data_IF_570775486094
#
_entry.id   IF_570775486094
#
_cell.length_a   1.000
_cell.length_b   1.000
_cell.length_c   1.000
_cell.angle_alpha   90.00
_cell.angle_beta   90.00
_cell.angle_gamma   90.00
#
_symmetry.space_group_name_H-M   'P 1'
#
loop_
_entity.id
_entity.type
_entity.pdbx_description
1 polymer ?
#
# COMPACT_ATOMS: atom_id res chain seq x y z
N UNK A 1 -15.19 47.84 18.76
CA UNK A 1 -14.06 47.64 19.00
C UNK A 1 -13.44 46.96 20.70
N UNK A 2 -13.14 45.71 21.10
CA UNK A 2 -12.31 45.00 19.93
C UNK A 2 -12.26 43.59 19.67
N UNK A 3 -11.96 43.03 18.33
CA UNK A 3 -11.97 41.44 19.17
C UNK A 3 -10.18 41.21 19.65
N UNK A 4 -9.87 40.34 21.25
CA UNK A 4 -8.76 40.13 21.63
C UNK A 4 -8.54 39.01 20.73
N UNK A 5 -7.57 38.93 19.80
CA UNK A 5 -6.80 37.44 19.14
C UNK A 5 -6.16 36.56 20.24
N UNK A 6 -6.50 35.12 20.02
CA UNK A 6 -6.08 33.74 21.03
C UNK A 6 -4.88 33.69 20.12
N UNK A 7 -3.63 33.50 21.00
CA UNK A 7 -2.07 33.40 20.52
C UNK A 7 -1.93 31.93 20.48
N UNK A 8 -1.92 31.09 19.92
CA UNK A 8 -1.36 29.79 19.80
C UNK A 8 0.05 29.55 20.37
N UNK A 9 -0.22 28.47 21.24
CA UNK A 9 1.59 28.29 21.30
C UNK A 9 2.35 27.47 20.11
N UNK A 10 3.72 28.15 20.02
CA UNK A 10 4.25 27.30 18.94
C UNK A 10 5.49 26.45 19.36
N UNK A 11 5.28 24.94 18.33
CA UNK A 11 6.13 24.03 19.04
C UNK A 11 7.10 23.93 18.09
N UNK A 12 8.19 23.40 18.45
CA UNK A 12 9.27 23.34 18.33
C UNK A 12 9.55 22.80 16.76
N UNK A 13 10.65 23.29 15.97
CA UNK A 13 10.86 22.81 14.91
C UNK A 13 11.21 21.19 14.70
N UNK A 14 10.24 21.08 13.79
CA UNK A 14 10.61 19.10 13.37
C UNK A 14 11.79 19.23 12.40
N UNK A 15 13.03 19.01 13.04
CA UNK A 15 14.57 18.76 12.49
C UNK A 15 14.30 17.36 11.88
N UNK A 16 15.00 17.25 10.81
CA UNK A 16 15.08 16.09 10.10
C UNK A 16 16.31 15.23 10.79
N UNK A 17 15.95 14.30 11.52
CA UNK A 17 16.53 12.81 12.18
C UNK A 17 17.29 12.39 11.03
N UNK A 18 18.95 12.08 10.97
CA UNK A 18 19.68 11.70 10.00
C UNK A 18 19.61 10.15 9.94
N UNK A 19 19.66 9.55 9.18
CA UNK A 19 19.09 7.70 8.94
C UNK A 19 20.39 7.38 9.44
N UNK A 20 20.41 6.53 10.69
CA UNK A 20 21.90 5.57 11.03
C UNK A 20 21.73 4.50 9.87
N UNK A 21 22.51 4.11 9.65
CA UNK A 21 22.40 2.56 8.81
C UNK A 21 22.42 1.71 10.01
N UNK A 22 20.90 0.62 9.52
CA UNK A 22 20.26 -0.37 10.36
C UNK A 22 21.01 -1.72 10.03
N UNK A 23 22.71 -1.83 10.55
CA UNK A 23 23.15 -2.98 9.99
C UNK A 23 22.58 -4.23 10.55
N UNK A 24 21.71 -3.94 11.85
CA UNK A 24 21.05 -5.13 12.97
C UNK A 24 20.30 -6.49 11.81
N UNK A 25 20.01 -5.79 10.60
CA UNK A 25 18.93 -7.00 9.74
C UNK A 25 20.02 -7.45 8.60
N UNK A 26 21.17 -7.54 8.40
CA UNK A 26 22.36 -8.95 8.05
C UNK A 26 22.35 -10.17 8.75
N UNK A 27 22.58 -9.78 9.99
CA UNK A 27 22.72 -10.98 11.07
C UNK A 27 21.74 -12.21 11.28
N UNK A 28 20.46 -11.87 10.55
CA UNK A 28 19.16 -12.81 10.85
C UNK A 28 18.36 -13.22 9.58
N UNK A 29 19.34 -12.64 8.63
CA UNK A 29 18.29 -12.50 7.20
C UNK A 29 19.10 -14.11 6.65
N UNK A 30 18.59 -15.07 7.46
CA UNK A 30 18.46 -17.00 6.66
C UNK A 30 18.85 -16.59 5.10
N UNK A 31 19.90 -17.11 4.83
CA UNK A 31 19.86 -17.34 3.62
C UNK A 31 19.10 -18.29 2.91
N UNK A 32 17.75 -18.09 2.12
CA UNK A 32 16.78 -19.03 1.82
C UNK A 32 15.46 -18.70 2.04
N UNK A 33 15.03 -17.95 3.12
CA UNK A 33 13.72 -17.08 3.36
C UNK A 33 13.38 -16.48 2.05
N UNK A 34 12.93 -16.95 1.22
CA UNK A 34 12.15 -16.83 0.20
C UNK A 34 10.79 -16.72 0.58
N UNK A 35 10.60 -14.91 1.05
CA UNK A 35 9.57 -14.24 1.84
C UNK A 35 8.55 -14.77 0.60
N UNK A 36 7.62 -15.36 1.50
CA UNK A 36 6.60 -15.59 0.69
C UNK A 36 6.03 -14.38 0.26
N UNK A 37 5.28 -14.07 -1.47
CA UNK A 37 5.59 -13.19 -2.41
C UNK A 37 4.11 -12.49 -1.47
N UNK A 38 4.72 -11.54 -0.69
CA UNK A 38 3.64 -10.33 -0.61
C UNK A 38 2.82 -9.90 -1.22
N UNK A 39 1.44 -10.30 -0.97
CA UNK A 39 0.69 -9.85 -2.21
C UNK A 39 0.29 -8.19 -1.93
N UNK A 40 0.74 -6.92 -2.53
CA UNK A 40 0.60 -6.69 -2.61
C UNK A 40 -0.73 -4.92 -2.31
N UNK A 41 -1.78 -6.08 -2.89
CA UNK A 41 -2.55 -5.37 -3.41
C UNK A 41 -3.89 -7.30 -3.47
N UNK A 42 -4.52 -7.08 -1.85
CA UNK A 42 -6.02 -7.95 -2.68
C UNK A 42 -7.00 -7.37 -3.88
N UNK A 43 -7.26 -8.48 -3.61
CA UNK A 43 -8.57 -8.31 -5.09
C UNK A 43 -9.64 -7.79 -4.14
N UNK A 44 -10.51 -6.79 -4.58
CA UNK A 44 -11.65 -6.23 -4.28
C UNK A 44 -12.91 -7.22 -3.12
N UNK A 45 -12.96 -8.30 -3.81
CA UNK A 45 -13.89 -9.31 -3.01
C UNK A 45 -13.44 -9.54 -1.99
N UNK A 46 -11.89 -10.07 -1.73
CA UNK A 46 -11.28 -10.07 -0.38
C UNK A 46 -11.19 -8.62 0.51
N UNK A 47 -11.08 -7.78 -0.10
CA UNK A 47 -11.04 -6.37 0.75
C UNK A 47 -12.37 -6.10 1.31
N UNK A 48 -13.16 -6.19 0.52
CA UNK A 48 -14.90 -6.50 0.71
C UNK A 48 -15.48 -6.97 1.97
N UNK A 49 -14.75 -8.33 1.98
CA UNK A 49 -14.38 -9.53 3.04
C UNK A 49 -14.02 -9.09 3.79
N UNK A 50 -12.96 -8.17 4.20
CA UNK A 50 -11.64 -7.69 5.12
C UNK A 50 -10.90 -9.48 5.56
N UNK A 51 -10.21 -10.29 4.45
CA UNK A 51 -9.83 -11.21 4.42
C UNK A 51 -8.35 -11.76 4.07
N UNK A 52 -7.80 -12.31 4.39
CA UNK A 52 -6.70 -12.84 3.63
C UNK A 52 -6.69 -13.11 2.17
N UNK A 53 -5.96 -12.13 1.30
CA UNK A 53 -5.81 -12.28 -0.24
C UNK A 53 -4.78 -13.32 -0.60
N UNK A 54 -4.80 -14.34 -0.72
CA UNK A 54 -3.31 -15.09 -1.56
C UNK A 54 -2.88 -14.46 -3.10
N UNK A 55 -3.41 -13.33 -3.63
CA UNK A 55 -3.34 -12.93 -4.81
C UNK A 55 -2.69 -13.93 -6.20
N UNK A 56 -3.48 -14.94 -5.97
CA UNK A 56 -2.99 -16.02 -6.95
C UNK A 56 -3.87 -15.13 -8.13
N UNK A 57 -3.77 -14.82 -9.41
CA UNK A 57 -4.33 -15.34 -10.84
C UNK A 57 -4.53 -16.70 -11.77
N UNK A 58 -5.51 -16.33 -12.29
CA UNK A 58 -6.60 -15.69 -12.44
C UNK A 58 -7.40 -15.34 -11.60
N UNK A 59 -7.74 -16.31 -10.56
CA UNK A 59 -8.58 -16.07 -9.40
C UNK A 59 -7.73 -16.33 -8.01
N UNK A 60 -8.42 -15.43 -7.36
CA UNK A 60 -7.80 -16.09 -5.59
C UNK A 60 -8.14 -17.15 -4.91
N UNK A 61 -7.56 -17.68 -3.83
CA UNK A 61 -8.20 -19.58 -3.59
C UNK A 61 -9.29 -19.10 -3.30
N UNK A 62 -9.54 -18.24 -1.88
CA UNK A 62 -10.86 -18.09 -1.63
C UNK A 62 -12.43 -17.17 -2.65
N UNK A 63 -11.90 -16.95 -3.44
CA UNK A 63 -12.87 -16.47 -4.50
C UNK A 63 -13.05 -17.66 -5.76
N UNK A 64 -11.98 -18.61 -5.38
CA UNK A 64 -12.13 -19.56 -6.37
C UNK A 64 -12.81 -20.70 -5.43
N UNK A 65 -12.80 -20.58 -4.39
CA UNK A 65 -13.27 -21.45 -3.67
C UNK A 65 -15.43 -21.27 -3.44
N UNK A 66 -15.38 -19.61 -3.25
CA UNK A 66 -16.60 -19.39 -3.26
C UNK A 66 -17.15 -19.13 -4.62
N UNK A 67 -16.52 -19.52 -5.80
CA UNK A 67 -16.75 -18.83 -7.24
C UNK A 67 -17.13 -17.52 -7.25
N UNK A 68 -16.63 -16.83 -6.41
CA UNK A 68 -17.36 -15.12 -6.80
C UNK A 68 -16.26 -14.67 -8.10
N UNK A 69 -17.18 -13.51 -8.03
CA UNK A 69 -15.83 -12.56 -9.29
C UNK A 69 -14.46 -12.28 -8.19
N UNK A 70 -13.33 -12.64 -9.03
CA UNK A 70 -12.26 -11.53 -8.49
C UNK A 70 -11.39 -11.19 -9.47
N UNK A 71 -11.92 -9.55 -9.07
CA UNK A 71 -11.64 -8.90 -9.31
C UNK A 71 -10.55 -7.96 -9.31
N UNK A 72 -9.24 -7.40 -9.35
CA UNK A 72 -8.08 -6.61 -8.81
C UNK A 72 -8.37 -5.27 -9.56
N UNK A 73 -8.87 -4.17 -8.98
CA UNK A 73 -8.77 -2.66 -9.85
C UNK A 73 -7.56 -2.49 -10.07
N UNK A 74 -7.56 -1.54 -10.98
CA UNK A 74 -6.13 -0.71 -11.31
C UNK A 74 -5.60 -0.11 -10.28
N UNK A 75 -4.66 0.46 -10.40
CA UNK A 75 -3.87 0.75 -9.44
C UNK A 75 -4.01 2.13 -10.04
N UNK A 76 -3.47 3.42 -8.97
CA UNK A 76 -4.08 4.72 -9.50
C UNK A 76 -2.53 4.80 -10.77
N UNK A 77 -1.50 4.53 -10.72
CA UNK A 77 -0.36 4.80 -11.61
C UNK A 77 -0.64 3.88 -13.00
N UNK A 78 -1.67 3.51 -12.70
CA UNK A 78 -2.38 2.20 -14.24
C UNK A 78 -3.33 3.21 -15.05
N UNK A 79 -4.11 3.86 -13.66
CA UNK A 79 -5.32 4.65 -14.32
C UNK A 79 -4.60 6.15 -14.97
N UNK A 80 -3.54 6.64 -14.67
CA UNK A 80 -2.43 7.34 -15.09
C UNK A 80 -1.63 6.78 -16.16
N UNK A 81 -1.46 5.94 -16.07
CA UNK A 81 -1.06 5.17 -17.89
C UNK A 81 -2.38 5.34 -19.38
N UNK A 82 -3.10 4.89 -18.28
CA UNK A 82 -3.93 4.79 -19.64
C UNK A 82 -4.97 6.31 -19.90
N UNK A 83 -4.55 7.37 -19.31
CA UNK A 83 -5.19 8.47 -19.40
C UNK A 83 -3.90 9.35 -20.46
N UNK A 84 -3.07 9.03 -20.06
CA UNK A 84 -1.95 9.51 -20.74
C UNK A 84 -1.70 8.76 -22.28
N UNK A 85 -1.50 7.38 -22.70
CA UNK A 85 -1.99 6.96 -23.79
C UNK A 85 -2.93 7.27 -24.36
N UNK A 86 -4.86 7.59 -24.17
CA UNK A 86 -5.61 7.94 -24.44
C UNK A 86 -5.47 9.22 -25.08
N UNK A 87 -4.56 10.60 -24.51
CA UNK A 87 -4.29 11.57 -25.08
C UNK A 87 -3.08 11.64 -25.84
N UNK A 88 -2.31 10.96 -26.36
CA UNK A 88 -1.10 10.84 -27.19
C UNK A 88 -1.38 10.08 -28.23
N UNK A 89 -2.66 9.62 -27.99
CA UNK A 89 -3.36 9.09 -29.45
C UNK A 89 -4.21 9.51 -30.51
#
# INVERSE_FOLDING_TARGET
MSLSSTSAPGGPPKVAIPKLPSKRNELFRKPGNSRPNRVTRACLTCRARKIKCNGAKPSCANCAETSTACVYSSSRKDRLKTFVYSRTV
#
